data_IF_109221066371
#
_entry.id   IF_109221066371
#
_cell.length_a   1.000
_cell.length_b   1.000
_cell.length_c   1.000
_cell.angle_alpha   90.00
_cell.angle_beta   90.00
_cell.angle_gamma   90.00
#
_symmetry.space_group_name_H-M   'P 1'
#
loop_
_entity.id
_entity.type
_entity.pdbx_description
1 polymer ?
#
# COMPACT_ATOMS: atom_id res chain seq x y z
N UNK A 1 16.55 28.95 47.51
CA UNK A 1 15.26 28.98 47.45
C UNK A 1 14.54 27.77 47.03
N UNK A 2 13.48 27.01 47.71
CA UNK A 2 12.79 25.68 47.24
C UNK A 2 11.78 26.52 46.43
N UNK A 3 11.66 25.88 45.20
CA UNK A 3 10.15 25.79 44.47
C UNK A 3 9.68 24.51 44.15
N UNK A 4 9.29 23.38 45.40
CA UNK A 4 8.13 22.48 44.68
C UNK A 4 7.31 22.53 43.39
N UNK A 5 6.35 21.36 43.33
CA UNK A 5 5.19 21.10 43.13
C UNK A 5 4.57 21.68 41.64
N UNK A 6 4.18 20.82 40.77
CA UNK A 6 3.48 19.32 40.98
C UNK A 6 3.46 18.32 39.43
N UNK A 7 3.68 17.19 39.71
CA UNK A 7 3.05 16.16 39.04
C UNK A 7 2.02 16.59 38.51
N UNK A 8 1.51 16.13 37.39
CA UNK A 8 0.14 16.14 36.97
C UNK A 8 0.31 14.71 36.14
N UNK A 9 -0.02 13.68 36.94
CA UNK A 9 -0.05 12.23 35.77
C UNK A 9 -1.55 12.31 35.57
N UNK A 10 -1.70 12.41 34.33
CA UNK A 10 -3.29 11.79 33.68
C UNK A 10 -3.77 10.65 32.98
N UNK A 11 -3.92 9.90 33.21
CA UNK A 11 -3.68 8.20 32.70
C UNK A 11 -5.41 7.95 32.52
N UNK A 12 -5.55 7.02 31.72
CA UNK A 12 -6.71 6.01 31.24
C UNK A 12 -7.87 7.16 29.99
N UNK A 13 -8.15 6.56 29.37
CA UNK A 13 -8.42 5.66 28.81
C UNK A 13 -8.25 4.55 27.73
N UNK A 14 -7.76 3.13 27.08
CA UNK A 14 -8.28 2.70 25.83
C UNK A 14 -9.49 2.30 25.48
N UNK A 15 -10.51 3.30 24.77
CA UNK A 15 -11.34 2.64 23.60
C UNK A 15 -11.01 1.83 22.35
N UNK A 16 -10.81 0.61 22.80
CA UNK A 16 -11.99 -0.43 22.42
C UNK A 16 -12.34 -0.98 21.03
N UNK A 17 -11.90 -2.06 20.84
CA UNK A 17 -12.30 -2.46 19.57
C UNK A 17 -13.48 -2.99 19.63
N UNK A 18 -14.47 -2.34 18.53
CA UNK A 18 -15.74 -3.10 17.82
C UNK A 18 -15.34 -3.51 16.83
N UNK A 19 -15.44 -5.35 17.36
CA UNK A 19 -15.64 -6.38 16.31
C UNK A 19 -16.97 -6.03 16.05
N UNK A 20 -17.32 -5.81 14.74
CA UNK A 20 -18.81 -5.96 14.16
C UNK A 20 -18.24 -6.99 13.69
N UNK A 21 -18.31 -8.63 14.10
CA UNK A 21 -18.85 -10.04 13.19
C UNK A 21 -20.30 -9.79 13.00
N UNK A 22 -20.25 -9.35 11.69
CA UNK A 22 -22.28 -9.91 11.08
C UNK A 22 -22.06 -11.05 10.93
N UNK A 23 -22.94 -11.75 12.01
CA UNK A 23 -23.77 -13.24 11.81
C UNK A 23 -24.73 -13.12 11.14
N UNK A 24 -25.07 -13.41 9.88
CA UNK A 24 -25.99 -13.68 8.94
C UNK A 24 -26.48 -14.95 9.29
N UNK A 25 -27.29 -14.94 9.71
CA UNK A 25 -28.09 -16.44 10.12
C UNK A 25 -28.92 -16.35 9.13
N UNK A 26 -29.13 -18.22 8.56
CA UNK A 26 -30.05 -18.97 8.18
C UNK A 26 -31.46 -18.91 7.47
N UNK A 27 -31.40 -19.21 5.89
CA UNK A 27 -32.71 -19.77 5.50
C UNK A 27 -33.12 -19.45 3.74
N UNK A 28 -32.70 -20.22 2.90
CA UNK A 28 -33.43 -20.61 1.82
C UNK A 28 -33.03 -21.83 1.23
N UNK A 29 -34.44 -22.62 1.60
CA UNK A 29 -34.86 -23.61 0.62
C UNK A 29 -33.70 -24.36 -0.59
N UNK A 30 -34.41 -25.90 -0.34
CA UNK A 30 -33.58 -27.13 -0.79
C UNK A 30 -34.32 -26.97 -2.05
N UNK A 31 -34.12 -26.56 -3.27
CA UNK A 31 -34.60 -27.24 -4.79
C UNK A 31 -33.31 -27.53 -5.06
N UNK A 32 -33.78 -28.97 -5.22
CA UNK A 32 -33.66 -29.91 -7.01
C UNK A 32 -32.27 -29.35 -7.48
N UNK A 33 -31.51 -30.59 -7.10
CA UNK A 33 -30.29 -30.36 -8.02
C UNK A 33 -30.91 -31.06 -9.81
N UNK A 34 -30.40 -30.28 -10.78
CA UNK A 34 -30.54 -30.89 -12.02
C UNK A 34 -28.66 -30.85 -11.96
N UNK A 35 -28.75 -32.04 -12.89
CA UNK A 35 -26.89 -32.66 -12.95
C UNK A 35 -26.48 -31.86 -14.30
N UNK A 36 -27.34 -31.47 -15.41
CA UNK A 36 -26.90 -30.96 -16.45
C UNK A 36 -26.89 -29.27 -16.87
N UNK A 37 -26.65 -28.24 -16.04
CA UNK A 37 -26.41 -26.98 -16.62
C UNK A 37 -25.07 -26.49 -15.05
N UNK A 38 -24.34 -26.67 -15.10
CA UNK A 38 -23.05 -25.53 -15.14
C UNK A 38 -21.46 -25.59 -15.28
N UNK A 39 -21.64 -26.34 -16.89
CA UNK A 39 -20.02 -26.06 -17.53
C UNK A 39 -20.43 -24.86 -17.92
N UNK A 40 -19.27 -23.78 -17.12
CA UNK A 40 -19.17 -22.27 -18.38
C UNK A 40 -19.50 -21.23 -17.95
N UNK A 41 -18.67 -21.03 -16.11
CA UNK A 41 -17.94 -19.42 -16.63
C UNK A 41 -17.39 -19.47 -14.92
N UNK A 42 -16.14 -19.63 -15.13
CA UNK A 42 -15.57 -19.84 -13.64
C UNK A 42 -14.89 -18.25 -13.85
N UNK A 43 -15.42 -17.21 -14.49
CA UNK A 43 -14.30 -16.27 -15.05
C UNK A 43 -15.74 -14.66 -14.83
N UNK A 44 -16.39 -15.02 -13.99
CA UNK A 44 -16.87 -13.80 -13.98
C UNK A 44 -17.30 -13.03 -12.60
N UNK A 45 -16.85 -13.30 -11.39
CA UNK A 45 -16.79 -12.68 -10.07
C UNK A 45 -15.30 -12.38 -9.91
N UNK A 46 -14.68 -11.97 -10.87
CA UNK A 46 -12.98 -11.27 -10.83
C UNK A 46 -13.83 -9.47 -10.56
N UNK A 47 -13.15 -9.13 -9.65
CA UNK A 47 -13.80 -7.40 -8.88
C UNK A 47 -12.47 -7.15 -9.89
N UNK A 48 -13.13 -5.55 -10.31
CA UNK A 48 -12.22 -4.80 -11.82
C UNK A 48 -10.63 -4.47 -10.72
N UNK A 49 -9.88 -4.55 -11.29
CA UNK A 49 -8.61 -4.40 -11.18
C UNK A 49 -8.75 -2.73 -9.89
N UNK A 50 -8.34 -2.61 -8.92
CA UNK A 50 -8.29 -1.21 -7.80
C UNK A 50 -6.81 -0.99 -7.92
N UNK A 51 -6.74 0.56 -9.03
CA UNK A 51 -5.89 0.92 -8.92
C UNK A 51 -5.39 1.88 -7.65
N UNK A 52 -6.28 1.97 -6.58
CA UNK A 52 -5.94 3.09 -5.15
C UNK A 52 -5.15 1.86 -4.44
N UNK A 53 -5.70 0.91 -4.13
CA UNK A 53 -5.24 -0.25 -3.76
C UNK A 53 -3.89 -0.87 -3.92
N UNK A 54 -3.86 -1.07 -5.35
CA UNK A 54 -2.85 -1.40 -6.35
C UNK A 54 -1.14 -0.73 -6.12
N UNK A 55 -1.82 0.94 -5.43
CA UNK A 55 -0.93 1.80 -5.26
C UNK A 55 -0.74 1.95 -4.20
N UNK A 56 -1.63 1.61 -3.20
CA UNK A 56 -1.01 1.60 -2.04
C UNK A 56 0.17 0.34 -1.45
N UNK A 57 -0.09 -1.05 -1.92
CA UNK A 57 0.88 -1.76 -2.25
C UNK A 57 1.99 -1.77 -2.76
N UNK A 58 2.20 -0.97 -3.81
CA UNK A 58 3.62 -0.85 -4.49
C UNK A 58 4.08 0.36 -3.65
N UNK A 59 3.03 1.58 -3.23
CA UNK A 59 4.28 2.47 -2.26
C UNK A 59 4.65 1.96 -0.75
N UNK A 60 4.19 1.11 -0.21
CA UNK A 60 4.58 -0.79 0.91
C UNK A 60 5.72 -0.59 -0.09
N UNK A 61 5.83 -1.40 -0.67
CA UNK A 61 6.86 -2.22 -0.99
C UNK A 61 7.77 -1.17 -1.46
N UNK A 62 7.79 -0.55 -1.73
CA UNK A 62 9.05 0.26 -2.61
C UNK A 62 9.31 1.25 -1.45
N UNK A 63 8.72 1.79 -0.17
CA UNK A 63 9.22 2.22 1.12
C UNK A 63 10.11 1.35 2.14
N UNK A 64 9.66 -0.30 1.65
CA UNK A 64 10.98 -0.96 2.37
C UNK A 64 12.18 -1.53 1.34
N UNK A 65 11.79 -1.54 0.43
CA UNK A 65 12.75 -1.68 -0.60
C UNK A 65 14.42 -0.84 -0.91
N UNK A 66 13.87 0.34 -0.70
CA UNK A 66 14.56 1.68 -0.93
C UNK A 66 14.97 2.23 -2.17
N UNK A 67 16.21 2.99 -2.48
CA UNK A 67 16.95 3.39 -3.49
C UNK A 67 17.45 2.46 -4.32
N UNK A 68 16.65 2.15 -5.48
CA UNK A 68 17.86 1.30 -6.52
C UNK A 68 18.90 2.09 -7.10
N UNK A 69 20.07 2.31 -6.49
CA UNK A 69 21.64 2.79 -7.74
C UNK A 69 21.17 2.48 -9.11
N UNK A 70 20.68 1.34 -9.31
CA UNK A 70 20.42 1.03 -11.09
C UNK A 70 20.59 2.33 -12.13
N UNK A 71 19.73 3.65 -11.43
CA UNK A 71 19.62 4.58 -11.98
C UNK A 71 20.72 5.89 -12.23
N UNK A 72 21.92 5.34 -11.51
CA UNK A 72 23.08 5.90 -11.53
C UNK A 72 23.63 6.84 -10.46
N UNK A 73 24.68 6.50 -9.77
CA UNK A 73 25.25 7.49 -9.02
C UNK A 73 26.51 7.59 -9.01
N UNK A 74 27.18 8.71 -8.63
CA UNK A 74 28.28 8.95 -9.15
C UNK A 74 29.75 8.72 -7.88
N UNK A 75 29.08 9.27 -6.77
CA UNK A 75 29.92 8.66 -5.35
C UNK A 75 28.89 8.48 -3.63
N UNK A 76 28.49 9.90 -4.02
CA UNK A 76 27.41 10.09 -2.68
C UNK A 76 25.75 10.11 -2.89
N UNK A 77 25.22 9.06 -2.82
CA UNK A 77 24.13 8.47 -3.14
C UNK A 77 22.95 9.16 -1.92
N UNK A 78 23.50 9.36 -0.98
CA UNK A 78 22.62 9.80 0.00
C UNK A 78 22.14 10.82 0.08
N UNK A 79 22.04 11.74 -1.34
CA UNK A 79 21.01 12.85 -1.62
C UNK A 79 19.72 12.20 -2.11
N UNK A 80 19.86 10.81 -2.99
CA UNK A 80 18.49 10.24 -3.51
C UNK A 80 18.13 9.80 -2.84
N UNK A 81 18.80 8.51 -1.77
CA UNK A 81 18.12 8.21 -0.84
C UNK A 81 17.48 8.78 0.35
N UNK A 82 17.81 9.87 0.82
CA UNK A 82 17.14 10.65 1.12
C UNK A 82 15.71 11.69 0.61
N UNK A 83 15.28 11.64 -0.51
CA UNK A 83 14.70 11.93 -1.27
C UNK A 83 13.76 10.97 -1.49
N UNK A 84 14.22 9.72 -2.12
CA UNK A 84 13.55 8.51 -1.90
C UNK A 84 12.65 8.31 -0.54
N UNK A 85 13.07 8.02 0.56
CA UNK A 85 12.64 7.92 2.00
C UNK A 85 11.57 9.05 1.65
N UNK A 86 11.94 10.47 1.76
CA UNK A 86 10.82 11.43 1.87
C UNK A 86 9.81 11.24 1.42
N UNK A 87 10.08 10.71 0.18
CA UNK A 87 8.96 10.83 -0.70
C UNK A 87 8.13 9.40 -0.47
N UNK A 88 8.44 8.10 -0.04
CA UNK A 88 7.97 7.67 1.00
C UNK A 88 7.32 7.70 1.86
N UNK A 89 7.61 8.87 2.80
CA UNK A 89 7.33 9.07 4.18
C UNK A 89 6.19 10.38 4.19
N UNK A 90 5.88 11.09 3.29
CA UNK A 90 5.79 12.28 2.91
C UNK A 90 4.38 12.12 1.47
N UNK A 91 4.51 11.31 0.95
CA UNK A 91 3.29 11.57 0.08
C UNK A 91 3.54 11.94 -1.89
N UNK A 92 4.84 12.94 -1.27
CA UNK A 92 4.62 14.16 -2.42
C UNK A 92 6.56 13.85 -2.59
N UNK A 93 6.76 14.05 -4.12
CA UNK A 93 8.30 14.70 -4.50
C UNK A 93 8.55 16.03 -3.81
N UNK A 94 9.81 16.38 -3.71
CA UNK A 94 10.29 18.32 -3.49
C UNK A 94 11.25 18.22 -3.93
N UNK A 95 11.59 19.70 -3.92
CA UNK A 95 13.06 19.86 -4.38
C UNK A 95 13.74 20.53 -3.18
N UNK A 96 14.82 19.93 -2.48
CA UNK A 96 15.38 20.36 -1.43
C UNK A 96 16.52 20.75 -2.05
N UNK A 97 17.63 21.21 -1.25
CA UNK A 97 18.65 22.23 -1.01
C UNK A 97 19.93 21.31 -1.93
N UNK A 98 19.42 20.07 -2.14
CA UNK A 98 20.30 19.26 -3.08
C UNK A 98 19.25 18.77 -4.50
N UNK A 99 20.11 19.18 -5.65
CA UNK A 99 19.20 18.20 -7.04
C UNK A 99 19.29 16.37 -6.44
N UNK A 100 20.25 16.22 -6.09
CA UNK A 100 20.26 14.36 -6.00
C UNK A 100 18.94 14.17 -5.26
N UNK A 101 18.40 14.75 -3.76
CA UNK A 101 17.67 14.75 -3.33
C UNK A 101 16.28 14.38 -4.17
N UNK A 102 16.45 15.53 -4.71
CA UNK A 102 14.80 15.95 -5.83
C UNK A 102 14.81 14.49 -6.75
N UNK A 103 15.43 14.37 -7.19
CA UNK A 103 16.38 13.14 -8.18
C UNK A 103 15.42 11.87 -7.61
N UNK A 104 15.88 11.44 -6.49
CA UNK A 104 15.67 10.42 -5.15
C UNK A 104 14.10 10.21 -5.33
N UNK A 105 13.54 11.46 -4.97
CA UNK A 105 11.93 11.34 -4.78
C UNK A 105 11.41 11.16 -6.51
N UNK A 106 12.12 11.66 -7.17
CA UNK A 106 11.50 11.35 -8.59
C UNK A 106 11.44 9.93 -9.05
N UNK A 107 12.74 9.66 -8.91
CA UNK A 107 12.85 8.63 -9.04
C UNK A 107 11.74 7.15 -8.27
N UNK A 108 11.14 7.78 -6.96
CA UNK A 108 10.40 7.07 -5.93
C UNK A 108 9.02 7.07 -7.03
N UNK A 109 8.90 8.42 -7.39
CA UNK A 109 7.20 8.25 -8.39
C UNK A 109 7.22 7.41 -9.65
N UNK A 110 8.44 7.31 -9.99
CA UNK A 110 8.63 6.57 -11.66
C UNK A 110 8.60 4.92 -10.90
N UNK A 111 9.04 4.94 -10.11
CA UNK A 111 9.34 3.25 -9.56
C UNK A 111 7.60 2.98 -9.03
N UNK A 112 7.08 3.82 -8.81
CA UNK A 112 5.52 3.80 -8.15
C UNK A 112 4.66 3.37 -9.49
N UNK A 113 4.94 3.98 -10.76
CA UNK A 113 3.91 4.06 -11.63
C UNK A 113 4.63 2.79 -12.35
N UNK A 114 5.62 2.39 -12.50
CA UNK A 114 6.19 1.09 -12.97
C UNK A 114 5.75 -0.04 -12.45
N UNK A 115 6.00 -0.02 -10.61
CA UNK A 115 5.01 -1.39 -9.97
C UNK A 115 3.30 -1.55 -10.23
N UNK A 116 2.87 -0.31 -10.52
CA UNK A 116 1.12 -0.74 -10.59
C UNK A 116 1.27 -1.13 -11.87
N UNK A 117 2.02 -0.31 -12.80
CA UNK A 117 1.89 -0.91 -14.13
C UNK A 117 1.80 -2.29 -13.88
N UNK A 118 2.74 -2.93 -13.43
CA UNK A 118 3.41 -4.14 -13.58
C UNK A 118 2.37 -4.95 -12.76
N UNK A 119 1.47 -4.61 -11.62
CA UNK A 119 0.63 -5.61 -10.93
C UNK A 119 -0.77 -5.24 -11.87
N UNK A 120 -0.86 -4.30 -12.31
CA UNK A 120 -2.26 -4.73 -13.43
C UNK A 120 -2.09 -5.25 -14.64
N UNK A 121 -0.62 -5.83 -15.05
CA UNK A 121 -0.43 -6.48 -16.32
C UNK A 121 -0.49 -7.94 -15.59
N UNK A 122 -0.10 -8.08 -14.76
CA UNK A 122 -0.63 -9.43 -13.76
C UNK A 122 -1.85 -9.72 -13.26
N UNK A 123 -2.42 -9.14 -12.34
CA UNK A 123 -3.77 -9.03 -12.39
C UNK A 123 -4.48 -9.12 -14.12
N UNK A 124 -4.26 -8.58 -15.47
CA UNK A 124 -4.84 -8.98 -16.35
C UNK A 124 -4.44 -10.21 -16.79
N UNK A 125 -3.32 -10.84 -16.62
CA UNK A 125 -2.91 -12.40 -17.00
C UNK A 125 -3.33 -13.27 -15.99
N UNK A 126 -3.92 -12.89 -15.12
CA UNK A 126 -5.00 -13.73 -13.99
C UNK A 126 -3.43 -14.21 -13.04
N UNK A 127 -2.70 -13.80 -13.07
CA UNK A 127 -1.00 -14.06 -11.78
C UNK A 127 -1.61 -14.14 -10.91
N UNK A 128 -1.77 -12.58 -10.33
CA UNK A 128 -1.96 -12.15 -8.83
C UNK A 128 -3.60 -11.37 -8.99
N UNK A 129 -4.31 -11.99 -8.33
CA UNK A 129 -5.63 -10.91 -8.46
C UNK A 129 -5.50 -10.58 -6.89
N UNK A 130 -4.63 -10.44 -6.03
CA UNK A 130 -5.06 -9.49 -4.88
C UNK A 130 -3.77 -8.62 -4.31
N UNK A 131 -2.30 -8.17 -5.34
CA UNK A 131 -1.84 -7.48 -5.27
C UNK A 131 -1.55 -6.77 -3.53
#
# INVERSE_FOLDING_TARGET
MKQMIALLSAAAALSGCSDSSSSYDDGYARASASPYENSFRASEDREPFDEDAAREAAERDLASEGYDYSYGCTDDCSGHEAGWQWRAENGYSTYGNSESFAEGGYAFDEALESRVEEMRDDYEAGLDPDY
#
